data_IF_850396933836
#
_entry.id   IF_850396933836
#
_cell.length_a   1.000
_cell.length_b   1.000
_cell.length_c   1.000
_cell.angle_alpha   90.00
_cell.angle_beta   90.00
_cell.angle_gamma   90.00
#
_symmetry.space_group_name_H-M   'P 1'
#
loop_
_entity.id
_entity.type
_entity.pdbx_description
1 polymer ?
#
# COMPACT_ATOMS: atom_id res chain seq x y z
N UNK A 1 -24.09 14.91 -4.07
CA UNK A 1 -22.91 15.81 -4.55
C UNK A 1 -23.21 16.98 -4.79
N UNK A 2 -24.85 18.08 -4.95
CA UNK A 2 -25.27 19.12 -5.18
C UNK A 2 -24.97 19.81 -3.35
N UNK A 3 -24.81 19.45 -2.13
CA UNK A 3 -24.73 19.65 -1.13
C UNK A 3 -23.34 20.14 -0.92
N UNK A 4 -22.48 19.60 -1.58
CA UNK A 4 -20.85 20.30 -1.23
C UNK A 4 -20.63 21.21 -1.70
N UNK A 5 -21.38 22.56 -2.60
CA UNK A 5 -22.00 23.39 -2.97
C UNK A 5 -22.22 24.62 -2.00
N UNK A 6 -23.02 23.53 -0.96
CA UNK A 6 -23.71 24.74 0.24
C UNK A 6 -22.81 25.04 1.49
N UNK A 7 -22.73 26.00 1.74
CA UNK A 7 -22.15 26.49 2.63
C UNK A 7 -22.69 26.09 4.16
N UNK A 8 -23.64 25.98 4.16
CA UNK A 8 -24.37 25.31 5.24
C UNK A 8 -23.50 23.54 5.77
N UNK A 9 -23.49 22.87 4.59
CA UNK A 9 -23.14 21.62 4.88
C UNK A 9 -21.64 21.93 5.39
N UNK A 10 -20.87 22.73 5.17
CA UNK A 10 -19.96 22.82 5.93
C UNK A 10 -19.48 23.74 7.09
N UNK A 11 -20.30 24.22 7.50
CA UNK A 11 -20.83 25.32 8.81
C UNK A 11 -20.25 24.38 9.80
N UNK A 12 -20.59 23.24 10.47
CA UNK A 12 -20.15 22.42 11.58
C UNK A 12 -18.59 22.26 10.86
N UNK A 13 -17.75 21.84 10.20
CA UNK A 13 -16.17 21.58 10.09
C UNK A 13 -15.30 22.74 10.29
N UNK A 14 -16.18 23.68 9.82
CA UNK A 14 -16.29 25.34 9.67
C UNK A 14 -15.39 26.07 11.38
N UNK A 15 -16.96 25.63 11.99
CA UNK A 15 -17.40 25.96 13.39
C UNK A 15 -15.66 25.37 13.79
N UNK A 16 -15.58 24.13 14.05
CA UNK A 16 -15.28 23.26 14.85
C UNK A 16 -13.30 23.86 14.51
N UNK A 17 -13.03 24.52 13.30
CA UNK A 17 -12.00 24.70 12.75
C UNK A 17 -11.37 25.83 13.65
N UNK A 18 -12.59 26.69 13.17
CA UNK A 18 -12.32 28.22 13.78
C UNK A 18 -11.78 27.90 15.77
N UNK A 19 -12.47 26.95 16.42
CA UNK A 19 -12.46 26.71 17.91
C UNK A 19 -11.39 26.26 18.39
N UNK A 20 -10.20 25.48 16.95
CA UNK A 20 -9.33 25.33 17.54
C UNK A 20 -8.29 26.36 17.61
N UNK A 21 -8.19 27.58 16.95
CA UNK A 21 -7.90 29.01 17.06
C UNK A 21 -8.48 29.75 17.35
N UNK A 22 -9.20 30.24 18.77
CA UNK A 22 -10.05 31.24 18.30
C UNK A 22 -10.03 33.04 18.23
N UNK A 23 -8.61 32.88 18.51
CA UNK A 23 -8.25 34.51 18.55
C UNK A 23 -7.63 34.64 17.07
N UNK A 24 -7.42 33.67 15.96
CA UNK A 24 -6.87 33.56 14.83
C UNK A 24 -7.18 34.51 14.14
N UNK A 25 -6.73 35.99 13.73
CA UNK A 25 -7.24 36.64 12.35
C UNK A 25 -7.39 35.48 11.11
N UNK A 26 -6.88 34.99 10.77
CA UNK A 26 -6.63 33.97 9.51
C UNK A 26 -6.33 32.47 9.96
N UNK A 27 -6.99 31.69 9.48
CA UNK A 27 -6.71 30.13 9.51
C UNK A 27 -7.30 29.61 8.36
N UNK A 28 -6.62 28.45 8.31
CA UNK A 28 -6.99 27.22 7.26
C UNK A 28 -6.33 26.40 7.28
N UNK A 29 -7.39 25.03 6.58
CA UNK A 29 -6.86 23.65 6.63
C UNK A 29 -6.90 23.21 5.27
N UNK A 30 -6.07 22.38 5.07
CA UNK A 30 -5.90 21.49 3.26
C UNK A 30 -5.30 20.33 4.32
N UNK A 31 -6.20 19.05 3.85
CA UNK A 31 -6.32 17.88 4.04
C UNK A 31 -7.48 16.68 3.42
N UNK A 32 -7.08 15.52 3.52
CA UNK A 32 -7.94 14.57 2.97
C UNK A 32 -8.83 13.87 4.15
N UNK A 33 -9.96 12.94 3.97
CA UNK A 33 -10.62 12.71 4.44
C UNK A 33 -11.49 11.36 3.83
N UNK A 34 -11.54 10.57 4.21
CA UNK A 34 -12.91 9.16 4.56
C UNK A 34 -13.82 9.45 5.49
N UNK A 35 -14.83 8.46 5.36
CA UNK A 35 -15.59 7.87 6.07
C UNK A 35 -15.05 7.57 7.81
N UNK A 36 -14.21 7.05 7.56
CA UNK A 36 -13.27 6.53 8.97
C UNK A 36 -12.47 7.11 9.46
N UNK A 37 -11.23 8.32 8.76
CA UNK A 37 -10.47 8.61 8.84
C UNK A 37 -10.04 10.37 8.04
N UNK A 38 -9.49 11.06 8.81
CA UNK A 38 -8.57 11.95 7.93
C UNK A 38 -7.46 12.70 8.59
N UNK A 39 -6.93 13.56 7.71
CA UNK A 39 -5.82 14.33 8.65
C UNK A 39 -5.47 15.58 7.10
N UNK A 40 -4.25 16.11 7.81
CA UNK A 40 -4.10 17.51 7.05
C UNK A 40 -3.82 18.08 7.97
N UNK A 41 -3.02 19.71 7.33
CA UNK A 41 -2.37 20.60 8.06
C UNK A 41 -3.00 21.62 8.52
N UNK A 42 -3.14 22.32 9.62
CA UNK A 42 -3.93 23.56 10.09
C UNK A 42 -2.80 24.89 10.16
N UNK A 43 -3.17 26.13 9.85
CA UNK A 43 -2.33 27.10 10.09
C UNK A 43 -3.06 28.44 10.12
N UNK A 44 -2.72 28.52 11.75
CA UNK A 44 -3.34 29.93 12.04
C UNK A 44 -2.10 30.85 12.12
N UNK A 45 -2.53 31.87 11.45
CA UNK A 45 -1.67 33.76 12.01
C UNK A 45 -0.25 33.34 11.31
N UNK A 46 -0.04 32.44 9.70
CA UNK A 46 0.70 31.84 9.69
C UNK A 46 1.93 30.55 10.36
N UNK A 47 0.92 30.07 11.63
CA UNK A 47 1.93 29.12 12.46
C UNK A 47 0.88 28.21 12.70
N UNK A 48 1.64 26.73 12.77
CA UNK A 48 1.21 25.66 12.76
C UNK A 48 0.06 25.48 13.79
N UNK A 49 -0.95 24.88 13.49
CA UNK A 49 -2.23 24.61 14.89
C UNK A 49 -2.37 23.16 14.77
N UNK A 50 -2.81 23.17 15.97
CA UNK A 50 -3.24 21.32 16.40
C UNK A 50 -5.10 21.76 15.89
N UNK A 51 -5.04 20.31 15.35
CA UNK A 51 -6.35 19.95 14.80
C UNK A 51 -6.84 19.23 16.30
N UNK A 52 -8.35 20.01 16.63
CA UNK A 52 -8.74 18.85 17.43
C UNK A 52 -9.47 17.98 17.07
N UNK A 53 -10.05 17.21 18.25
CA UNK A 53 -11.31 15.81 17.95
C UNK A 53 -12.19 16.59 17.28
N UNK A 54 -12.77 17.65 17.85
CA UNK A 54 -14.13 18.22 16.90
C UNK A 54 -13.90 18.20 15.76
N UNK A 55 -12.96 18.57 15.27
CA UNK A 55 -12.62 18.61 13.70
C UNK A 55 -12.46 17.67 13.13
N UNK A 56 -11.77 16.76 14.08
CA UNK A 56 -12.15 15.06 12.95
C UNK A 56 -12.97 14.38 12.85
N UNK A 57 -13.98 14.14 14.13
CA UNK A 57 -15.15 13.82 14.20
C UNK A 57 -16.22 14.81 13.50
N UNK A 58 -15.93 15.69 13.16
CA UNK A 58 -17.39 16.60 12.02
C UNK A 58 -16.63 16.64 10.41
N UNK A 59 -15.65 16.50 10.28
CA UNK A 59 -15.06 15.91 8.98
C UNK A 59 -15.27 14.62 8.71
N UNK A 60 -14.96 13.44 9.28
CA UNK A 60 -14.86 12.55 9.20
C UNK A 60 -16.84 12.17 8.93
N UNK A 61 -17.18 12.55 10.02
CA UNK A 61 -19.26 12.45 10.09
C UNK A 61 -19.41 13.16 8.74
N UNK A 62 -18.83 14.37 7.99
CA UNK A 62 -19.37 14.82 6.76
C UNK A 62 -18.72 13.84 5.12
N UNK A 63 -17.18 12.86 5.57
CA UNK A 63 -17.24 12.42 4.58
C UNK A 63 -18.16 11.48 4.13
N UNK A 64 -18.24 10.28 5.55
CA UNK A 64 -19.29 9.30 5.97
C UNK A 64 -20.40 9.58 4.98
N UNK A 65 -20.99 10.75 4.88
CA UNK A 65 -22.38 11.38 4.55
C UNK A 65 -22.28 11.60 3.04
N UNK A 66 -21.36 12.23 3.02
CA UNK A 66 -21.17 12.61 1.64
C UNK A 66 -19.80 12.16 0.46
N UNK A 67 -19.37 11.12 0.98
CA UNK A 67 -18.63 10.19 0.00
C UNK A 67 -18.22 8.67 1.01
N UNK A 68 -19.03 8.15 1.20
CA UNK A 68 -19.00 7.18 2.14
C UNK A 68 -17.62 6.06 1.50
N UNK A 69 -17.51 5.84 0.23
CA UNK A 69 -16.75 4.89 -0.20
C UNK A 69 -15.37 5.59 -1.18
N UNK A 70 -15.63 6.75 -0.81
CA UNK A 70 -14.60 8.01 -1.71
C UNK A 70 -13.58 8.74 -0.35
N UNK A 71 -12.54 9.25 -0.43
CA UNK A 71 -12.00 9.93 -0.44
C UNK A 71 -12.06 11.10 -0.60
N UNK A 72 -12.09 12.55 0.13
CA UNK A 72 -12.33 13.63 -0.02
C UNK A 72 -11.22 14.35 0.08
N UNK A 73 -10.77 15.07 -0.95
CA UNK A 73 -9.51 16.64 -0.52
C UNK A 73 -10.65 17.60 -0.69
N UNK A 74 -9.83 17.98 0.76
CA UNK A 74 -10.69 19.25 1.39
C UNK A 74 -9.68 20.50 1.93
N UNK A 75 -9.67 22.05 1.21
CA UNK A 75 -9.19 22.84 1.63
C UNK A 75 -10.10 23.80 2.38
N UNK A 76 -9.93 24.21 3.17
CA UNK A 76 -10.56 24.93 4.37
C UNK A 76 -9.94 26.62 4.96
N UNK A 77 -10.53 28.02 4.23
CA UNK A 77 -10.22 29.05 5.13
C UNK A 77 -11.01 29.79 5.50
N UNK A 78 -10.31 30.90 6.27
CA UNK A 78 -11.41 31.40 7.45
C UNK A 78 -10.25 32.59 8.11
N UNK A 79 -10.85 33.68 7.07
CA UNK A 79 -10.03 35.21 7.24
C UNK A 79 -11.32 36.06 8.32
N UNK A 80 -11.13 36.73 9.32
CA UNK A 80 -12.21 37.52 10.40
C UNK A 80 -13.62 36.27 10.15
N UNK A 81 -14.52 37.19 9.88
CA UNK A 81 -15.94 36.27 9.82
C UNK A 81 -15.68 34.88 8.48
N UNK A 82 -15.24 35.49 7.32
CA UNK A 82 -15.24 34.84 6.15
C UNK A 82 -14.73 33.48 6.43
N UNK A 83 -15.85 32.86 5.33
CA UNK A 83 -14.87 31.48 5.29
C UNK A 83 -15.24 30.57 3.97
N UNK A 84 -13.95 30.65 3.34
CA UNK A 84 -14.47 29.60 2.13
C UNK A 84 -14.08 27.94 2.39
N UNK A 85 -14.81 26.87 1.66
CA UNK A 85 -14.47 25.65 1.38
C UNK A 85 -14.09 25.38 0.01
N UNK A 86 -13.35 24.91 -0.36
CA UNK A 86 -13.05 24.32 -1.69
C UNK A 86 -12.53 22.90 -1.20
N UNK A 87 -13.67 22.15 -2.31
CA UNK A 87 -13.21 20.40 -2.12
C UNK A 87 -13.40 19.79 -3.23
N UNK A 88 -13.03 18.64 -3.95
CA UNK A 88 -13.35 17.30 -4.50
C UNK A 88 -13.65 16.30 -3.87
N UNK A 89 -14.35 15.52 -4.54
CA UNK A 89 -14.24 13.70 -4.51
C UNK A 89 -13.07 13.28 -5.32
N UNK A 90 -11.98 12.47 -4.46
CA UNK A 90 -11.18 11.84 -5.63
C UNK A 90 -11.33 10.75 -6.52
N UNK A 91 -11.29 10.97 -7.72
CA UNK A 91 -11.41 9.74 -8.56
C UNK A 91 -10.79 8.71 -8.60
N UNK A 92 -10.76 7.15 -8.50
CA UNK A 92 -10.28 6.28 -8.14
C UNK A 92 -8.29 6.44 -8.55
N UNK A 93 -8.45 6.96 -9.39
CA UNK A 93 -7.11 7.06 -10.03
C UNK A 93 -5.91 8.39 -9.38
N UNK A 94 -7.27 8.86 -8.42
CA UNK A 94 -5.89 9.31 -7.83
C UNK A 94 -5.57 9.12 -6.08
N UNK A 95 -4.63 8.97 -6.05
CA UNK A 95 -4.42 8.38 -4.44
C UNK A 95 -4.67 9.73 -3.39
N UNK A 96 -4.39 9.92 -2.18
CA UNK A 96 -4.58 10.38 -1.44
C UNK A 96 -3.58 9.78 -0.11
N UNK A 97 -2.84 10.04 0.49
CA UNK A 97 -2.38 10.02 2.23
C UNK A 97 -3.05 11.01 3.29
N UNK A 98 -2.79 10.57 4.16
CA UNK A 98 -3.05 11.39 5.18
C UNK A 98 -2.72 13.17 5.59
N UNK A 99 -2.41 13.32 4.11
CA UNK A 99 -2.38 15.21 4.37
C UNK A 99 -2.95 15.58 2.88
N UNK A 100 -2.52 14.74 1.89
CA UNK A 100 -2.79 14.97 0.66
C UNK A 100 -2.73 14.28 -0.52
N UNK A 101 -3.04 15.01 -1.83
CA UNK A 101 -3.15 13.84 -2.81
C UNK A 101 -1.45 13.73 -3.48
N UNK A 102 -1.11 12.36 -3.57
CA UNK A 102 0.21 11.63 -3.40
C UNK A 102 0.53 11.36 -4.41
N UNK A 103 -0.54 10.27 -5.69
CA UNK A 103 0.11 9.84 -6.76
C UNK A 103 -1.16 10.30 -7.52
N UNK A 104 -0.83 10.14 -8.70
CA UNK A 104 -1.93 9.86 -9.58
C UNK A 104 -1.34 8.96 -10.49
N UNK A 105 -2.55 7.61 -10.55
CA UNK A 105 -2.64 6.65 -11.94
C UNK A 105 -2.59 7.35 -13.01
N UNK A 106 -1.66 7.05 -14.29
CA UNK A 106 -1.40 8.00 -15.58
C UNK A 106 -2.40 6.36 -16.27
N UNK A 107 -2.15 5.63 -15.84
CA UNK A 107 -3.15 3.98 -16.20
C UNK A 107 -3.70 3.44 -15.72
N UNK A 108 -5.07 3.93 -15.55
CA UNK A 108 -6.34 3.24 -14.82
C UNK A 108 -6.08 1.85 -14.70
N UNK A 109 -6.04 0.80 -13.46
CA UNK A 109 -6.35 -0.45 -13.61
C UNK A 109 -4.69 -1.37 -13.40
N UNK A 110 -3.58 -0.23 -13.44
CA UNK A 110 -2.23 -1.09 -13.50
C UNK A 110 -2.00 -0.86 -12.11
N UNK A 111 -0.56 -1.92 -12.11
CA UNK A 111 -0.13 -2.27 -10.69
C UNK A 111 1.49 -2.26 -10.85
N UNK A 112 2.51 -2.24 -10.20
CA UNK A 112 3.70 -2.04 -10.63
C UNK A 112 3.97 -3.57 -11.13
N UNK A 113 5.44 -3.66 -11.49
CA UNK A 113 5.43 -5.07 -11.92
C UNK A 113 5.74 -6.18 -11.04
N UNK A 114 5.95 -5.92 -9.77
CA UNK A 114 6.26 -7.66 -9.20
C UNK A 114 4.68 -7.64 -8.70
N UNK A 115 4.26 -6.22 -8.72
CA UNK A 115 1.95 -7.22 -8.53
C UNK A 115 1.78 -7.98 -9.60
N UNK A 116 2.50 -7.80 -11.29
CA UNK A 116 1.82 -8.53 -12.08
C UNK A 116 2.50 -9.66 -12.56
N UNK A 117 3.73 -10.21 -11.75
CA UNK A 117 4.53 -11.02 -12.02
C UNK A 117 3.55 -12.19 -11.85
N UNK A 118 3.90 -13.39 -13.06
CA UNK A 118 3.07 -14.49 -13.13
C UNK A 118 4.07 -15.32 -12.75
N UNK A 119 3.68 -16.63 -12.25
CA UNK A 119 4.79 -17.99 -11.77
C UNK A 119 5.37 -18.26 -13.33
N UNK A 120 6.83 -18.36 -13.29
CA UNK A 120 6.87 -19.54 -14.06
C UNK A 120 6.69 -20.82 -14.11
N UNK A 121 5.91 -21.34 -14.29
CA UNK A 121 4.94 -22.85 -14.40
C UNK A 121 5.89 -23.85 -15.67
N UNK A 122 6.75 -23.87 -16.29
CA UNK A 122 7.56 -24.14 -16.80
C UNK A 122 8.60 -25.34 -16.21
N UNK A 123 8.70 -24.71 -15.03
CA UNK A 123 9.53 -25.42 -13.98
C UNK A 123 9.04 -26.82 -13.39
N UNK A 124 8.90 -27.73 -14.10
CA UNK A 124 8.92 -29.14 -13.53
C UNK A 124 9.71 -28.89 -12.11
N UNK A 125 8.43 -29.35 -10.80
CA UNK A 125 9.65 -29.63 -9.39
C UNK A 125 8.44 -31.07 -9.05
N UNK A 126 9.23 -31.85 -8.39
CA UNK A 126 8.83 -32.93 -7.05
C UNK A 126 8.48 -32.42 -5.97
N UNK A 127 7.74 -33.46 -5.72
CA UNK A 127 6.81 -32.71 -4.30
C UNK A 127 8.13 -33.23 -3.28
N UNK A 128 7.80 -33.18 -2.11
CA UNK A 128 9.61 -33.15 -0.77
C UNK A 128 9.57 -34.71 -0.78
N UNK A 129 10.73 -35.44 -0.70
CA UNK A 129 10.92 -36.86 -0.56
C UNK A 129 10.37 -37.45 0.89
N UNK A 130 10.33 -36.49 1.67
CA UNK A 130 9.86 -36.41 3.34
C UNK A 130 8.14 -36.60 3.48
N UNK A 131 7.65 -36.71 2.11
CA UNK A 131 5.92 -36.61 2.55
C UNK A 131 5.76 -37.80 3.06
N UNK A 132 4.22 -38.17 4.24
CA UNK A 132 3.77 -39.20 4.56
C UNK A 132 2.32 -39.01 4.44
N UNK A 133 1.65 -39.01 3.62
CA UNK A 133 0.38 -38.86 3.88
C UNK A 133 -0.53 -39.70 4.83
N UNK A 134 -0.01 -41.07 5.32
CA UNK A 134 -0.61 -41.44 6.38
C UNK A 134 -0.42 -41.09 7.75
N UNK A 135 0.86 -40.52 7.71
CA UNK A 135 0.84 -39.46 9.15
C UNK A 135 0.02 -38.52 9.07
N UNK A 136 0.04 -37.57 8.19
CA UNK A 136 -0.93 -36.42 7.94
C UNK A 136 -2.65 -37.18 8.28
N UNK A 137 -2.84 -37.87 6.97
CA UNK A 137 -4.24 -38.62 7.86
C UNK A 137 -4.39 -38.69 9.17
N UNK A 138 -3.70 -39.65 9.83
CA UNK A 138 -3.83 -39.82 11.19
C UNK A 138 -3.82 -38.54 12.34
N UNK A 139 -2.72 -38.26 11.93
CA UNK A 139 -3.04 -36.83 12.51
C UNK A 139 -3.87 -35.48 12.93
N UNK A 140 -4.48 -35.13 11.30
CA UNK A 140 -5.56 -34.50 11.24
C UNK A 140 -6.93 -35.03 11.70
N UNK A 141 -7.29 -36.75 11.48
CA UNK A 141 -8.48 -37.14 11.97
C UNK A 141 -8.36 -37.15 13.75
N UNK A 142 -7.29 -36.97 14.32
CA UNK A 142 -6.94 -36.59 15.77
C UNK A 142 -7.23 -35.66 16.12
N UNK A 143 -6.51 -34.34 15.64
CA UNK A 143 -6.91 -33.32 16.19
C UNK A 143 -8.60 -32.86 15.88
N UNK A 144 -8.92 -33.49 14.73
CA UNK A 144 -10.66 -32.97 14.36
C UNK A 144 -11.51 -33.60 14.03
N UNK A 145 -11.67 -34.84 14.63
CA UNK A 145 -11.89 -36.07 14.62
C UNK A 145 -13.60 -36.09 14.33
N UNK A 146 -13.98 -35.03 14.47
CA UNK A 146 -15.44 -34.41 13.69
C UNK A 146 -15.59 -33.76 12.97
N UNK A 147 -14.58 -33.56 11.91
CA UNK A 147 -14.44 -32.10 10.66
C UNK A 147 -14.98 -33.58 9.49
N UNK A 148 -16.19 -32.68 8.93
CA UNK A 148 -16.25 -32.83 7.54
C UNK A 148 -14.90 -33.20 6.24
N UNK A 149 -15.08 -34.13 5.88
CA UNK A 149 -13.91 -34.40 4.95
C UNK A 149 -14.33 -34.28 3.37
N UNK A 150 -13.25 -34.02 2.39
CA UNK A 150 -13.72 -34.01 1.01
C UNK A 150 -13.43 -35.23 0.40
N UNK A 151 -14.65 -36.00 -0.21
CA UNK A 151 -14.25 -36.81 -0.47
C UNK A 151 -12.87 -36.87 -2.28
N UNK A 152 -12.67 -38.07 -3.06
CA UNK A 152 -11.52 -38.16 -3.83
C UNK A 152 -12.25 -37.45 -4.98
N UNK A 153 -13.07 -37.61 -5.63
CA UNK A 153 -14.01 -36.80 -6.53
C UNK A 153 -14.24 -35.07 -6.72
N UNK A 154 -14.15 -34.83 -5.44
CA UNK A 154 -14.46 -33.74 -5.02
C UNK A 154 -12.90 -32.69 -5.06
N UNK A 155 -12.10 -33.61 -4.55
CA UNK A 155 -10.70 -32.88 -4.97
C UNK A 155 -10.10 -33.07 -6.54
N UNK A 156 -10.53 -34.22 -6.27
CA UNK A 156 -10.11 -34.00 -8.55
C UNK A 156 -11.07 -33.30 -9.34
N UNK A 157 -12.09 -33.09 -9.22
CA UNK A 157 -12.92 -31.81 -9.77
C UNK A 157 -11.79 -30.44 -9.16
N UNK A 158 -11.52 -30.19 -7.96
CA UNK A 158 -10.85 -29.23 -7.61
C UNK A 158 -9.18 -28.74 -8.56
N UNK A 159 -8.61 -30.14 -8.80
CA UNK A 159 -7.20 -30.52 -9.06
C UNK A 159 -7.03 -30.20 -10.93
N UNK A 160 -9.40 -30.72 -11.05
CA UNK A 160 -9.24 -30.86 -12.81
C UNK A 160 -9.44 -29.19 -13.10
N UNK A 161 -10.51 -28.56 -12.45
CA UNK A 161 -10.65 -27.00 -12.61
C UNK A 161 -9.55 -26.11 -12.55
N UNK A 162 -8.56 -26.29 -11.32
CA UNK A 162 -7.61 -25.43 -11.06
C UNK A 162 -6.39 -25.86 -11.99
N UNK A 163 -6.39 -27.31 -12.72
CA UNK A 163 -5.66 -27.55 -13.87
C UNK A 163 -4.18 -27.58 -12.55
N UNK A 164 -4.20 -28.29 -11.83
CA UNK A 164 -3.16 -28.41 -10.54
C UNK A 164 -3.17 -29.97 -10.11
N UNK A 165 -1.75 -30.62 -9.52
CA UNK A 165 -2.32 -31.78 -8.99
C UNK A 165 -1.33 -31.59 -7.61
N UNK A 166 -2.42 -31.95 -6.75
CA UNK A 166 -1.90 -31.83 -5.26
C UNK A 166 -0.79 -32.97 -4.70
N UNK A 167 0.05 -32.45 -3.91
CA UNK A 167 1.01 -33.48 -3.16
C UNK A 167 0.35 -34.11 -2.59
N UNK A 168 0.35 -35.37 -2.38
CA UNK A 168 0.18 -36.91 -1.87
C UNK A 168 -0.52 -36.47 -0.15
N UNK A 169 0.42 -35.82 0.39
CA UNK A 169 0.16 -35.56 1.86
C UNK A 169 -0.83 -34.41 1.82
N UNK A 170 -1.07 -33.01 1.55
CA UNK A 170 -2.17 -31.79 0.84
C UNK A 170 -3.49 -32.70 0.74
N UNK A 171 -3.48 -33.77 -0.29
CA UNK A 171 -4.69 -34.38 -0.72
C UNK A 171 -5.00 -35.37 0.66
N UNK A 172 -4.16 -36.07 1.47
CA UNK A 172 -4.64 -36.74 2.73
C UNK A 172 -4.98 -35.84 3.64
N UNK A 173 -4.75 -34.38 3.85
CA UNK A 173 -5.53 -33.90 4.57
C UNK A 173 -6.29 -33.13 4.73
N UNK A 174 -7.20 -32.67 2.95
CA UNK A 174 -8.67 -32.53 3.00
C UNK A 174 -9.16 -33.96 2.43
N UNK A 175 -9.49 -35.15 2.70
CA UNK A 175 -10.06 -36.70 2.75
C UNK A 175 -9.79 -36.92 4.50
N UNK A 176 -8.96 -36.11 5.10
CA UNK A 176 -9.14 -36.01 6.96
C UNK A 176 -10.09 -34.87 7.28
N UNK A 177 -9.92 -33.94 7.02
CA UNK A 177 -10.89 -32.79 7.51
C UNK A 177 -10.82 -31.51 6.14
N UNK A 178 -11.84 -30.67 6.08
CA UNK A 178 -11.57 -29.38 5.38
C UNK A 178 -11.60 -28.57 5.86
N UNK A 179 -12.25 -28.36 7.13
CA UNK A 179 -12.11 -26.83 8.33
C UNK A 179 -12.00 -27.20 9.31
N UNK A 180 -11.45 -26.02 10.41
CA UNK A 180 -11.43 -26.35 11.72
C UNK A 180 -9.60 -25.97 12.19
N UNK A 181 -9.73 -25.52 13.38
CA UNK A 181 -8.63 -25.24 14.51
C UNK A 181 -7.61 -26.96 14.30
N UNK A 182 -6.83 -26.77 13.71
CA UNK A 182 -5.80 -27.77 13.58
C UNK A 182 -4.51 -27.18 14.48
N UNK A 183 -5.19 -27.90 15.85
CA UNK A 183 -3.45 -27.99 16.50
C UNK A 183 -3.24 -29.26 16.45
N UNK A 184 -1.54 -29.29 17.00
CA UNK A 184 -0.74 -30.52 16.29
C UNK A 184 0.39 -29.95 17.92
N UNK A 185 0.14 -30.96 18.92
CA UNK A 185 1.35 -31.15 20.03
C UNK A 185 0.46 -31.13 20.95
N UNK A 186 1.45 -30.62 21.98
CA UNK A 186 0.45 -29.95 23.21
C UNK A 186 -0.72 -29.17 23.42
N UNK A 187 -1.45 -29.37 24.05
CA UNK A 187 -2.72 -28.46 24.18
C UNK A 187 -2.31 -26.84 24.91
N UNK A 188 -1.40 -26.55 25.90
CA UNK A 188 -0.96 -25.60 26.03
C UNK A 188 0.14 -24.85 25.65
N UNK A 189 0.52 -25.88 24.58
CA UNK A 189 1.82 -25.46 24.04
C UNK A 189 1.81 -26.11 22.49
N UNK A 190 0.78 -25.59 21.40
CA UNK A 190 1.30 -26.62 20.35
C UNK A 190 2.94 -26.70 19.51
N UNK A 191 2.98 -27.47 19.16
CA UNK A 191 4.01 -27.54 18.02
C UNK A 191 3.69 -26.47 16.91
N UNK A 192 2.74 -26.62 16.69
CA UNK A 192 2.27 -26.03 15.42
C UNK A 192 0.17 -25.40 15.67
N UNK A 193 -0.52 -24.60 15.49
CA UNK A 193 -1.78 -24.55 15.02
C UNK A 193 -1.78 -23.46 14.26
N UNK A 194 -2.82 -23.77 13.26
CA UNK A 194 -3.78 -23.25 12.65
C UNK A 194 -5.30 -23.18 12.47
N UNK A 195 -5.76 -22.05 11.99
CA UNK A 195 -7.83 -22.33 11.50
C UNK A 195 -7.18 -22.94 10.28
N UNK A 196 -7.69 -24.19 9.57
CA UNK A 196 -7.56 -24.81 8.47
C UNK A 196 -8.92 -24.31 7.56
N UNK A 197 -8.38 -23.89 6.45
CA UNK A 197 -9.23 -23.58 5.13
C UNK A 197 -9.95 -24.09 4.10
N UNK A 198 -10.92 -24.14 3.80
CA UNK A 198 -11.75 -25.34 2.97
C UNK A 198 -10.87 -25.39 1.94
N UNK A 199 -10.68 -26.20 0.65
CA UNK A 199 -9.47 -26.02 -0.66
C UNK A 199 -10.38 -25.05 -1.39
N UNK A 200 -9.40 -24.32 -2.06
CA UNK A 200 -9.50 -23.22 -2.78
C UNK A 200 -10.84 -22.09 -1.81
N UNK A 201 -10.63 -22.29 -0.67
CA UNK A 201 -11.11 -20.75 0.19
C UNK A 201 -11.20 -19.48 -0.61
N UNK A 202 -12.65 -19.08 -1.12
CA UNK A 202 -13.02 -17.86 -1.96
C UNK A 202 -12.14 -16.51 -1.15
N UNK A 203 -12.69 -16.35 0.33
CA UNK A 203 -12.28 -15.05 1.17
C UNK A 203 -10.65 -15.08 1.02
N UNK A 204 -9.66 -16.12 0.84
CA UNK A 204 -8.42 -15.86 1.08
C UNK A 204 -7.72 -15.84 -0.04
N UNK A 205 -8.37 -16.07 -1.11
CA UNK A 205 -8.10 -16.58 -2.69
C UNK A 205 -8.67 -14.64 -2.87
N UNK A 206 -9.62 -14.02 -2.99
CA UNK A 206 -9.96 -12.49 -2.89
C UNK A 206 -8.67 -11.98 -1.95
N UNK A 207 -8.75 -12.36 -0.77
CA UNK A 207 -8.35 -11.21 0.39
C UNK A 207 -6.85 -11.00 0.21
N UNK A 208 -6.17 -11.87 -0.35
CA UNK A 208 -4.41 -11.80 -0.97
C UNK A 208 -4.41 -12.53 -2.16
N UNK A 209 -5.19 -11.68 -3.24
CA UNK A 209 -4.84 -11.79 -4.44
C UNK A 209 -3.88 -10.80 -4.44
N UNK A 210 -3.25 -10.62 -5.59
CA UNK A 210 -1.79 -9.64 -6.07
C UNK A 210 -2.71 -8.01 -6.01
N UNK A 211 -3.88 -8.05 -6.21
CA UNK A 211 -4.65 -6.96 -6.62
C UNK A 211 -5.67 -6.41 -5.09
N UNK A 212 -5.89 -7.39 -4.02
CA UNK A 212 -6.30 -6.98 -3.05
C UNK A 212 -4.84 -6.86 -1.94
N UNK A 213 -3.49 -6.76 -1.82
CA UNK A 213 -2.40 -6.99 -1.64
C UNK A 213 -1.90 -5.27 -2.18
N UNK A 214 -1.70 -5.02 -3.25
CA UNK A 214 -1.93 -3.84 -3.58
C UNK A 214 -2.52 -2.16 -3.49
N UNK A 215 -1.92 -1.76 -1.54
CA UNK A 215 -2.96 -0.54 -1.47
C UNK A 215 -2.10 0.07 -2.31
N UNK A 216 -1.83 0.72 -3.43
CA UNK A 216 -1.60 1.70 -4.12
C UNK A 216 -0.46 2.51 -4.63
N UNK A 217 0.02 3.51 -5.24
CA UNK A 217 1.41 3.10 -6.18
C UNK A 217 1.98 4.21 -4.92
N UNK A 218 1.27 4.93 -3.96
CA UNK A 218 1.65 5.45 -3.24
C UNK A 218 2.91 4.88 -2.35
N UNK A 219 2.14 3.97 -1.74
CA UNK A 219 2.58 2.73 -0.69
C UNK A 219 3.52 1.80 -1.06
N UNK A 220 2.93 1.08 -2.53
CA UNK A 220 3.45 -0.51 -2.79
C UNK A 220 4.32 0.01 -4.13
N UNK A 221 4.02 1.46 -4.97
CA UNK A 221 4.79 2.19 -5.95
C UNK A 221 6.29 1.66 -5.96
N UNK A 222 7.23 1.46 -5.09
CA UNK A 222 8.52 1.25 -4.80
C UNK A 222 8.93 -0.17 -4.40
N UNK A 223 7.70 -1.05 -4.09
CA UNK A 223 8.09 -2.30 -3.66
C UNK A 223 8.64 -3.60 -4.47
N UNK A 224 9.84 -4.23 -3.74
CA UNK A 224 10.74 -4.80 -4.89
C UNK A 224 10.34 -6.36 -4.09
N UNK A 225 9.56 -7.59 -4.88
CA UNK A 225 9.53 -8.69 -4.44
C UNK A 225 10.85 -9.24 -3.91
N UNK A 226 10.97 -9.79 -2.98
CA UNK A 226 11.90 -10.51 -2.31
C UNK A 226 12.42 -12.05 -3.43
N UNK A 227 13.59 -11.94 -3.53
CA UNK A 227 14.28 -12.94 -3.65
C UNK A 227 14.48 -13.95 -2.60
N UNK A 228 13.81 -15.14 -2.89
CA UNK A 228 14.45 -16.42 -1.94
C UNK A 228 15.91 -16.44 -2.36
N UNK A 229 17.40 -16.46 -1.34
CA UNK A 229 18.55 -16.52 -1.31
C UNK A 229 18.76 -18.09 -1.67
N UNK A 230 18.08 -18.94 -1.68
CA UNK A 230 17.66 -20.09 -1.53
C UNK A 230 17.06 -20.80 -3.60
N UNK A 231 16.34 -19.90 -3.80
CA UNK A 231 15.72 -19.97 -5.01
C UNK A 231 14.70 -21.41 -5.07
N UNK A 232 13.97 -21.21 -4.30
CA UNK A 232 13.34 -22.29 -3.72
C UNK A 232 11.31 -21.85 -3.69
N UNK A 233 11.62 -20.32 -3.70
CA UNK A 233 10.25 -19.58 -3.33
C UNK A 233 10.38 -18.42 -4.96
N UNK A 234 9.55 -18.52 -5.44
CA UNK A 234 9.41 -17.59 -6.78
C UNK A 234 8.71 -16.30 -6.30
N UNK A 235 9.22 -15.07 -6.71
CA UNK A 235 9.05 -14.05 -6.37
C UNK A 235 7.72 -13.50 -6.68
N UNK A 236 6.46 -13.90 -5.85
CA UNK A 236 5.12 -13.60 -6.14
C UNK A 236 4.51 -12.89 -5.49
N UNK A 237 3.07 -11.93 -5.61
CA UNK A 237 3.06 -10.80 -5.17
C UNK A 237 1.37 -11.13 -3.92
N UNK A 238 1.03 -12.14 -4.62
CA UNK A 238 -0.68 -13.26 -4.19
C UNK A 238 -0.75 -14.28 -4.12
N UNK A 239 -2.29 -14.67 -3.49
CA UNK A 239 -2.48 -15.97 -3.88
C UNK A 239 -3.21 -16.92 -5.14
N UNK A 240 -3.30 -17.49 -5.61
CA UNK A 240 -3.81 -18.21 -6.59
C UNK A 240 -4.02 -19.79 -6.39
N UNK A 241 -4.92 -20.37 -6.48
CA UNK A 241 -5.76 -21.39 -6.31
C UNK A 241 -4.80 -22.49 -7.28
N UNK A 242 -3.74 -22.01 -8.32
CA UNK A 242 -3.03 -22.31 -9.07
C UNK A 242 -1.42 -22.84 -9.00
N UNK A 243 -1.67 -22.07 -7.69
CA UNK A 243 0.15 -21.02 -7.09
C UNK A 243 0.35 -21.42 -5.88
N UNK A 244 -0.11 -20.20 -4.76
CA UNK A 244 -0.20 -20.35 -3.45
C UNK A 244 -1.50 -20.56 -3.08
N UNK A 245 -1.80 -22.23 -3.12
CA UNK A 245 -2.95 -22.93 -2.73
C UNK A 245 -3.60 -22.17 -0.84
N UNK A 246 -4.22 -21.72 -0.81
CA UNK A 246 -4.24 -21.19 0.77
C UNK A 246 -4.42 -22.37 1.89
N UNK A 247 -3.38 -22.31 2.75
CA UNK A 247 -4.35 -23.59 3.88
C UNK A 247 -4.68 -23.58 5.14
N UNK A 248 -4.71 -22.37 5.66
CA UNK A 248 -4.64 -21.78 6.99
C UNK A 248 -4.04 -20.56 7.09
N UNK A 249 -4.69 -19.96 8.42
CA UNK A 249 -4.49 -18.50 9.35
C UNK A 249 -4.27 -19.12 10.25
N UNK A 250 -3.63 -17.78 11.17
CA UNK A 250 -3.15 -17.90 12.40
C UNK A 250 -3.50 -16.93 12.88
N UNK A 251 -5.45 -16.36 12.52
CA UNK A 251 -6.25 -15.47 13.12
C UNK A 251 -5.81 -13.89 13.19
N UNK A 252 -4.34 -13.88 12.78
CA UNK A 252 -3.96 -12.84 13.49
C UNK A 252 -3.81 -11.75 11.62
N UNK A 253 -4.06 -12.20 10.68
CA UNK A 253 -4.12 -11.93 9.31
C UNK A 253 -3.04 -12.86 8.31
N UNK A 254 -2.13 -13.40 9.03
CA UNK A 254 -1.59 -14.24 8.07
C UNK A 254 -2.21 -15.68 7.82
N UNK A 255 -1.13 -15.74 6.81
CA UNK A 255 -1.57 -17.18 5.33
C UNK A 255 -0.09 -17.88 5.47
N UNK A 256 -0.96 -19.58 6.21
CA UNK A 256 -0.39 -20.43 5.91
C UNK A 256 -0.51 -21.06 3.92
N UNK A 257 0.14 -21.53 3.04
CA UNK A 257 0.00 -21.74 1.76
C UNK A 257 0.38 -23.11 1.06
N UNK A 258 0.06 -23.55 0.65
CA UNK A 258 1.07 -24.88 -0.45
C UNK A 258 1.35 -24.51 -1.21
N UNK A 259 2.80 -24.22 -1.85
CA UNK A 259 3.31 -23.81 -3.43
C UNK A 259 3.51 -24.98 -4.16
N UNK A 260 2.49 -24.63 -5.12
CA UNK A 260 2.16 -25.26 -6.54
C UNK A 260 3.15 -25.14 -7.63
N UNK A 261 3.54 -23.78 -7.24
CA UNK A 261 4.52 -23.09 -8.27
C UNK A 261 5.76 -22.58 -7.71
N UNK A 262 7.08 -23.81 -7.39
CA UNK A 262 7.94 -23.26 -6.26
C UNK A 262 9.11 -22.66 -7.19
N UNK A 263 9.83 -22.35 -6.86
CA UNK A 263 11.56 -21.83 -7.77
C UNK A 263 12.13 -22.65 -8.01
N UNK A 264 12.87 -22.83 -8.68
CA UNK A 264 13.95 -24.02 -9.44
C UNK A 264 14.91 -24.49 -8.13
N UNK A 265 14.80 -24.27 -7.27
CA UNK A 265 15.59 -25.12 -5.86
C UNK A 265 14.15 -25.29 -4.73
N UNK A 266 13.30 -25.70 -5.09
CA UNK A 266 11.66 -25.80 -4.34
C UNK A 266 11.29 -26.74 -4.31
N UNK A 267 10.34 -27.55 -3.74
CA UNK A 267 9.30 -28.50 -3.67
C UNK A 267 7.85 -28.39 -4.40
N UNK A 268 7.57 -28.85 -4.86
CA UNK A 268 5.67 -28.87 -5.17
C UNK A 268 5.53 -29.28 -3.47
N UNK A 269 4.47 -28.35 -3.04
CA UNK A 269 4.05 -28.81 -1.78
C UNK A 269 4.59 -27.85 -1.15
N UNK A 270 5.86 -27.33 -0.49
CA UNK A 270 6.43 -27.21 0.36
C UNK A 270 5.36 -25.66 0.54
N UNK A 271 5.74 -25.58 2.43
CA UNK A 271 4.53 -24.48 2.79
C UNK A 271 5.20 -23.32 3.09
N UNK A 272 4.33 -22.18 2.48
CA UNK A 272 4.81 -20.63 3.14
C UNK A 272 4.15 -20.57 4.01
N UNK A 273 4.62 -18.77 4.76
CA UNK A 273 3.71 -18.12 5.07
C UNK A 273 3.98 -17.21 4.42
N UNK A 274 3.04 -16.48 4.28
CA UNK A 274 2.19 -15.07 3.68
C UNK A 274 1.78 -14.07 4.79
N UNK A 275 2.97 -12.89 5.28
CA UNK A 275 2.97 -11.92 6.26
C UNK A 275 2.36 -11.15 5.79
N UNK A 276 1.26 -10.60 6.30
CA UNK A 276 0.02 -9.85 6.34
C UNK A 276 0.75 -8.30 6.76
N UNK A 277 1.90 -7.99 7.07
CA UNK A 277 2.54 -6.94 6.78
C UNK A 277 3.50 -6.56 5.77
N UNK A 278 3.64 -7.56 4.87
CA UNK A 278 4.15 -7.23 3.76
C UNK A 278 3.56 -7.60 2.24
N UNK A 279 3.66 -6.47 1.69
CA UNK A 279 2.61 -6.41 0.14
C UNK A 279 3.57 -7.87 -0.61
N UNK A 280 4.27 -8.22 -0.41
CA UNK A 280 5.12 -8.96 -1.89
C UNK A 280 5.84 -9.83 -1.32
N UNK A 281 5.70 -11.10 -2.05
CA UNK A 281 6.84 -12.53 -1.34
C UNK A 281 5.91 -13.71 -0.13
N UNK A 282 6.73 -14.13 0.18
CA UNK A 282 6.14 -15.34 1.16
C UNK A 282 7.39 -16.19 1.60
N UNK A 283 7.76 -16.33 2.87
CA UNK A 283 8.91 -17.00 3.13
C UNK A 283 8.45 -18.98 3.32
N UNK A 284 9.40 -19.41 3.12
CA UNK A 284 8.70 -20.68 3.15
C UNK A 284 9.31 -21.29 4.59
N UNK A 285 8.13 -21.96 5.12
CA UNK A 285 8.46 -22.52 6.50
C UNK A 285 9.02 -24.30 6.61
N UNK A 286 8.37 -24.65 5.64
CA UNK A 286 8.38 -26.18 5.58
C UNK A 286 8.64 -26.94 4.41
N UNK A 287 9.43 -28.23 4.40
CA UNK A 287 9.27 -28.38 2.38
C UNK A 287 8.35 -29.14 2.54
N UNK A 288 7.27 -29.29 2.74
CA UNK A 288 6.17 -30.37 2.95
C UNK A 288 4.98 -29.83 3.84
N UNK A 289 3.83 -30.33 3.53
CA UNK A 289 2.90 -30.48 5.27
C UNK A 289 3.00 -31.29 6.26
N UNK A 290 3.79 -32.74 5.62
CA UNK A 290 4.37 -33.73 7.02
C UNK A 290 5.28 -33.17 7.66
N UNK A 291 6.23 -32.55 7.03
CA UNK A 291 7.03 -31.62 7.46
C UNK A 291 6.72 -30.65 8.89
N UNK A 292 5.83 -29.96 8.36
CA UNK A 292 5.38 -28.75 9.35
C UNK A 292 4.66 -29.23 10.37
N UNK A 293 3.78 -30.30 9.97
CA UNK A 293 2.98 -30.99 11.13
C UNK A 293 3.74 -32.06 12.12
N UNK A 294 5.28 -32.20 11.78
CA UNK A 294 6.28 -32.63 12.59
C UNK A 294 6.33 -31.77 13.75
N UNK A 295 6.81 -30.34 13.02
CA UNK A 295 7.50 -29.47 13.68
C UNK A 295 8.85 -29.38 12.78
N UNK A 296 9.07 -29.89 11.90
CA UNK A 296 10.01 -29.48 11.17
C UNK A 296 10.04 -28.31 10.77
N UNK A 297 9.68 -27.21 10.95
CA UNK A 297 9.66 -25.86 10.64
C UNK A 297 11.33 -25.03 10.87
N UNK A 298 11.34 -25.14 9.42
CA UNK A 298 12.61 -24.04 9.11
C UNK A 298 12.41 -22.17 9.42
N UNK A 299 13.66 -22.29 10.26
CA UNK A 299 13.68 -20.69 10.04
C UNK A 299 14.61 -20.16 9.55
N UNK A 300 14.42 -19.46 8.54
CA UNK A 300 14.76 -19.17 7.17
C UNK A 300 15.08 -17.60 7.82
N UNK A 301 16.25 -17.39 7.62
CA UNK A 301 16.86 -15.72 7.98
C UNK A 301 16.18 -15.26 7.17
N UNK A 302 15.30 -14.09 7.14
CA UNK A 302 14.43 -13.41 6.35
C UNK A 302 15.82 -13.00 5.66
N UNK A 303 15.11 -12.74 4.00
CA UNK A 303 15.85 -12.50 3.02
C UNK A 303 16.42 -11.04 3.20
N UNK A 304 18.09 -11.09 2.89
CA UNK A 304 18.36 -9.54 3.26
C UNK A 304 17.86 -8.83 2.51
N UNK A 305 18.51 -7.19 2.92
CA UNK A 305 17.02 -6.23 2.53
C UNK A 305 17.77 -5.86 0.94
N UNK A 306 17.12 -5.42 -0.03
CA UNK A 306 16.99 -5.58 -1.62
C UNK A 306 18.21 -5.18 -1.95
N UNK A 307 18.96 -5.92 -2.93
CA UNK A 307 20.19 -5.09 -4.15
C UNK A 307 19.59 -4.59 -5.01
N UNK A 308 18.02 -4.82 -5.26
CA UNK A 308 16.98 -4.58 -6.36
C UNK A 308 16.87 -2.89 -5.99
N UNK A 309 16.84 -2.38 -4.40
CA UNK A 309 16.49 -1.03 -4.42
C UNK A 309 18.42 -0.25 -4.07
N UNK A 310 18.15 0.75 -5.46
CA UNK A 310 19.67 1.24 -5.37
C UNK A 310 19.46 3.17 -4.85
N UNK A 311 19.62 3.23 -3.28
CA UNK A 311 19.87 4.53 -2.88
C UNK A 311 21.34 5.24 -2.58
N UNK A 312 20.78 6.85 -2.52
CA UNK A 312 22.13 8.07 -2.71
C UNK A 312 22.31 7.93 -0.90
N UNK A 313 21.58 7.90 -0.49
CA UNK A 313 21.08 8.49 1.03
C UNK A 313 21.97 7.39 1.61
N UNK A 314 21.96 6.38 1.16
CA UNK A 314 22.71 5.06 1.86
C UNK A 314 23.75 4.75 1.22
N UNK A 315 24.65 5.17 -0.04
CA UNK A 315 25.71 5.26 -0.44
C UNK A 315 25.82 6.34 -0.88
N UNK A 316 26.14 7.51 0.22
CA UNK A 316 26.58 8.96 -0.84
C UNK A 316 27.86 9.29 -1.70
N UNK A 317 28.61 8.07 -1.68
CA UNK A 317 30.12 8.21 -2.10
C UNK A 317 30.02 7.61 -3.54
N UNK A 318 28.97 6.44 -4.00
CA UNK A 318 29.07 6.39 -5.46
C UNK A 318 27.98 6.70 -6.53
N UNK A 319 28.52 7.14 -7.84
CA UNK A 319 27.58 7.23 -8.83
C UNK A 319 26.46 6.27 -9.05
N UNK A 320 26.05 7.16 -9.94
CA UNK A 320 24.69 5.91 -9.94
C UNK A 320 24.91 4.74 -10.83
N UNK A 321 25.89 4.82 -11.22
CA UNK A 321 26.44 3.68 -12.48
C UNK A 321 27.11 2.75 -11.59
N UNK A 322 27.32 2.89 -10.31
CA UNK A 322 28.34 2.49 -9.46
C UNK A 322 27.61 1.57 -8.13
N UNK A 323 26.28 2.10 -8.23
CA UNK A 323 25.03 2.08 -7.63
C UNK A 323 24.88 0.91 -7.80
N UNK A 324 23.99 1.90 -9.40
CA UNK A 324 22.46 0.70 -10.00
C UNK A 324 23.76 -0.50 -10.94
N UNK A 325 22.80 -1.73 -10.63
CA UNK A 325 23.46 -2.88 -10.74
C UNK A 325 22.37 -3.82 -12.07
N UNK A 326 22.79 -4.03 -12.68
CA UNK A 326 21.54 -5.34 -13.90
C UNK A 326 20.50 -5.30 -13.48
N UNK A 327 20.28 -5.68 -11.69
CA UNK A 327 18.85 -6.11 -11.17
C UNK A 327 18.25 -5.12 -10.62
N UNK A 328 18.83 -4.11 -10.82
CA UNK A 328 18.18 -2.95 -9.99
C UNK A 328 17.21 -2.07 -10.44
N UNK A 329 15.73 -2.18 -9.72
CA UNK A 329 14.40 -1.71 -10.25
C UNK A 329 14.22 -0.76 -9.34
N UNK A 330 14.92 0.35 -8.55
CA UNK A 330 14.83 1.31 -7.79
C UNK A 330 15.86 1.92 -7.44
N UNK A 331 15.54 3.33 -8.25
CA UNK A 331 16.91 4.18 -7.28
C UNK A 331 15.84 5.35 -6.91
N UNK A 332 16.49 5.53 -5.53
CA UNK A 332 16.50 6.62 -4.36
C UNK A 332 17.38 7.89 -4.78
N UNK A 333 16.82 9.09 -4.96
CA UNK A 333 18.10 10.24 -5.12
C UNK A 333 17.55 11.17 -3.57
N UNK A 334 17.93 11.23 -2.74
CA UNK A 334 17.42 11.66 -1.83
C UNK A 334 19.19 12.08 -1.20
N UNK A 335 18.93 13.08 -0.31
CA UNK A 335 20.20 14.02 0.10
C UNK A 335 21.28 14.04 -0.72
N UNK A 336 21.25 14.54 -1.88
CA UNK A 336 22.61 14.33 -2.83
C UNK A 336 22.97 15.81 -2.98
N UNK A 337 24.35 16.12 -3.22
CA UNK A 337 25.41 17.21 -2.61
C UNK A 337 25.47 17.88 -4.24
N UNK A 338 25.33 17.08 -5.00
CA UNK A 338 24.76 17.50 -6.75
C UNK A 338 24.14 17.18 -7.40
N UNK A 339 22.92 17.77 -8.41
CA UNK A 339 22.96 17.02 -9.60
C UNK A 339 23.20 16.20 -9.74
N UNK A 340 22.38 15.00 -9.67
CA UNK A 340 23.02 13.46 -11.03
C UNK A 340 22.50 13.19 -12.33
N UNK A 341 23.46 13.08 -12.93
CA UNK A 341 23.68 12.50 -14.51
C UNK A 341 23.33 11.17 -14.82
N UNK A 342 22.02 10.83 -14.99
CA UNK A 342 21.11 9.58 -15.25
C UNK A 342 21.78 9.19 -16.68
N UNK A 343 22.13 9.58 -17.91
CA UNK A 343 22.06 9.26 -19.36
C UNK A 343 23.55 8.14 -19.37
N UNK A 344 23.77 7.29 -18.14
CA UNK A 344 24.95 6.75 -17.80
C UNK A 344 23.65 5.28 -18.11
N UNK A 345 22.41 5.09 -17.26
CA UNK A 345 21.65 4.47 -17.32
C UNK A 345 20.45 4.12 -18.56
N UNK A 346 20.46 4.77 -19.54
CA UNK A 346 19.86 4.75 -20.73
C UNK A 346 19.80 3.23 -20.85
N UNK A 347 18.71 3.03 -21.57
CA UNK A 347 18.32 2.05 -21.67
C UNK A 347 18.59 0.54 -20.47
N UNK A 348 18.50 0.91 -19.00
CA UNK A 348 18.54 0.00 -18.09
C UNK A 348 17.52 -0.71 -18.15
N UNK A 349 17.13 -2.03 -17.93
CA UNK A 349 16.15 -2.95 -18.53
C UNK A 349 15.26 -3.43 -17.56
N UNK A 350 15.61 -2.96 -15.82
CA UNK A 350 15.22 -3.54 -14.81
C UNK A 350 14.46 -2.43 -14.09
N UNK A 351 15.07 -0.82 -14.26
CA UNK A 351 14.86 0.31 -13.85
C UNK A 351 13.66 0.75 -13.80
N UNK A 352 12.53 0.52 -12.88
CA UNK A 352 11.11 0.76 -13.08
C UNK A 352 10.47 1.98 -12.36
N UNK A 353 11.39 2.42 -10.99
CA UNK A 353 11.17 3.36 -10.65
C UNK A 353 12.18 4.56 -10.03
N UNK A 354 11.80 5.57 -10.19
CA UNK A 354 12.56 6.32 -9.76
C UNK A 354 12.01 7.13 -8.87
N UNK A 355 12.76 7.73 -7.64
CA UNK A 355 12.18 8.45 -6.51
C UNK A 355 13.40 9.87 -6.18
N UNK A 356 13.20 11.16 -6.64
CA UNK A 356 14.08 11.75 -6.49
C UNK A 356 13.72 13.45 -5.41
N UNK A 357 14.88 13.76 -5.05
CA UNK A 357 14.02 15.16 -4.15
C UNK A 357 14.46 16.38 -5.96
N UNK A 358 13.99 17.34 -5.32
CA UNK A 358 14.22 18.61 -6.13
C UNK A 358 15.22 18.72 -6.71
N UNK A 359 15.70 19.36 -7.64
CA UNK A 359 17.08 19.24 -8.67
C UNK A 359 18.07 18.32 -8.34
N UNK A 360 17.50 17.29 -7.95
CA UNK A 360 18.29 15.82 -7.58
C UNK A 360 18.98 15.16 -8.91
N UNK A 361 18.43 15.76 -10.31
CA UNK A 361 18.30 14.84 -11.38
C UNK A 361 19.02 16.30 -12.48
N UNK A 362 20.13 15.69 -13.26
CA UNK A 362 20.88 16.75 -13.71
C UNK A 362 20.32 17.17 -15.16
N UNK A 363 19.64 16.06 -15.22
CA UNK A 363 19.15 16.40 -17.33
C UNK A 363 17.56 15.12 -16.91
N UNK A 364 16.45 15.87 -16.60
CA UNK A 364 15.19 14.84 -16.74
C UNK A 364 14.86 14.17 -18.09
N UNK A 365 15.61 14.89 -18.91
CA UNK A 365 15.18 14.16 -20.40
C UNK A 365 16.08 12.44 -20.55
N UNK A 366 17.15 12.30 -19.46
CA UNK A 366 17.05 10.51 -19.65
C UNK A 366 16.47 9.62 -18.75
N UNK A 367 15.17 10.32 -18.43
CA UNK A 367 14.10 9.44 -17.55
C UNK A 367 13.29 8.93 -18.70
N UNK A 368 13.66 9.28 -20.05
CA UNK A 368 12.70 8.73 -21.12
C UNK A 368 13.52 7.60 -21.82
N UNK A 369 14.52 7.49 -21.38
CA UNK A 369 15.77 6.74 -21.78
C UNK A 369 15.17 5.21 -21.12
N UNK A 370 14.35 5.45 -20.09
CA UNK A 370 14.35 4.40 -19.32
C UNK A 370 12.93 3.32 -19.56
N UNK A 371 13.58 2.42 -20.08
CA UNK A 371 12.23 1.53 -21.32
C UNK A 371 11.73 0.78 -20.22
N UNK A 372 11.97 0.33 -18.57
CA UNK A 372 11.26 -0.48 -17.98
C UNK A 372 10.63 0.64 -16.72
N UNK A 373 10.73 2.28 -16.85
CA UNK A 373 9.80 3.03 -16.03
C UNK A 373 8.80 2.84 -15.99
N UNK A 374 8.60 2.56 -15.06
CA UNK A 374 6.59 2.40 -14.55
C UNK A 374 6.18 3.71 -13.07
N UNK A 375 7.01 4.19 -12.65
CA UNK A 375 6.76 5.08 -11.58
C UNK A 375 7.90 6.44 -11.73
N UNK A 376 7.58 7.73 -11.53
CA UNK A 376 8.20 8.65 -11.12
C UNK A 376 7.87 9.01 -9.98
N UNK A 377 8.54 9.46 -9.08
CA UNK A 377 8.19 10.43 -7.72
C UNK A 377 9.36 11.81 -7.44
N UNK A 378 8.52 12.47 -7.55
CA UNK A 378 9.12 14.03 -8.48
C UNK A 378 8.57 15.31 -7.65
N UNK A 379 9.53 16.38 -7.36
CA UNK A 379 8.79 17.50 -6.96
C UNK A 379 7.79 18.44 -7.84
N UNK A 380 6.98 19.02 -7.65
CA UNK A 380 6.27 19.79 -8.30
C UNK A 380 6.77 20.84 -9.62
N UNK A 381 8.02 20.93 -8.92
CA UNK A 381 8.88 21.30 -10.00
C UNK A 381 9.52 20.93 -10.76
N UNK A 382 10.21 19.54 -10.71
CA UNK A 382 10.86 18.88 -11.55
C UNK A 382 9.90 18.09 -12.23
N UNK A 383 8.73 18.24 -11.91
CA UNK A 383 7.18 17.07 -12.96
C UNK A 383 7.11 18.43 -13.62
N UNK A 384 7.03 19.80 -13.71
CA UNK A 384 6.63 20.92 -14.63
C UNK A 384 7.98 21.14 -15.14
N UNK A 385 8.70 20.70 -15.07
CA UNK A 385 10.16 20.91 -15.98
C UNK A 385 9.83 19.72 -16.78
N UNK A 386 9.58 18.42 -15.93
CA UNK A 386 9.87 17.42 -17.25
C UNK A 386 8.33 17.36 -18.38
N UNK A 387 7.61 18.15 -18.03
CA UNK A 387 6.33 18.00 -18.48
C UNK A 387 6.37 19.31 -19.62
N UNK A 388 7.44 20.19 -19.45
CA UNK A 388 7.37 21.45 -20.14
C UNK A 388 8.39 20.84 -21.62
N UNK A 389 9.27 20.37 -21.01
CA UNK A 389 10.54 19.73 -22.21
C UNK A 389 9.93 18.32 -22.94
N UNK A 390 9.08 18.21 -23.11
CA UNK A 390 8.03 17.21 -23.69
C UNK A 390 7.51 16.39 -23.44
N UNK A 391 6.50 15.30 -23.77
CA UNK A 391 5.73 14.34 -23.94
C UNK A 391 6.61 13.34 -22.10
N UNK A 392 5.40 12.80 -21.79
CA UNK A 392 5.39 11.59 -20.39
C UNK A 392 6.36 10.64 -20.93
N UNK A 393 7.28 10.17 -20.33
CA UNK A 393 7.68 8.69 -20.35
C UNK A 393 6.47 7.96 -21.02
N UNK A 394 6.36 7.16 -22.15
CA UNK A 394 5.17 6.31 -22.42
C UNK A 394 5.06 4.77 -21.78
N UNK A 395 6.11 4.60 -20.89
CA UNK A 395 5.50 3.60 -20.03
C UNK A 395 4.96 3.70 -18.39
N UNK A 396 5.24 5.22 -17.91
CA UNK A 396 4.94 5.61 -17.44
C UNK A 396 3.31 5.35 -17.02
N UNK A 397 3.30 4.82 -15.60
CA UNK A 397 1.92 3.88 -15.09
C UNK A 397 1.56 4.64 -13.95
N UNK A 398 2.35 5.51 -13.30
CA UNK A 398 2.19 6.30 -12.00
C UNK A 398 3.19 7.89 -11.84
N UNK A 399 2.41 8.67 -11.52
CA UNK A 399 2.84 9.78 -10.85
C UNK A 399 2.78 10.38 -9.46
N UNK A 400 3.80 10.77 -8.80
CA UNK A 400 4.11 10.61 -7.53
C UNK A 400 4.71 11.93 -7.13
N UNK A 401 3.58 12.89 -6.33
CA UNK A 401 4.37 14.50 -6.02
C UNK A 401 5.23 14.27 -4.46
N UNK A 402 6.25 14.93 -4.24
CA UNK A 402 6.80 15.19 -3.32
C UNK A 402 6.79 16.22 -2.30
N UNK A 403 6.09 17.50 -2.87
CA UNK A 403 6.52 18.98 -1.77
C UNK A 403 5.16 19.02 -1.28
N UNK A 404 5.03 19.71 0.00
CA UNK A 404 4.24 20.09 0.66
C UNK A 404 2.70 20.20 -0.07
N UNK A 405 1.73 19.84 0.50
CA UNK A 405 0.61 20.64 0.12
C UNK A 405 0.35 22.25 -0.17
N UNK A 406 -0.43 22.38 -1.67
CA UNK A 406 -0.47 23.57 -2.14
C UNK A 406 -1.24 23.82 -3.67
N UNK A 407 -1.76 24.65 -4.14
CA UNK A 407 -2.38 25.09 -5.30
C UNK A 407 -1.53 24.44 -6.65
N UNK A 408 -0.40 24.56 -6.17
CA UNK A 408 0.38 24.13 -7.54
C UNK A 408 0.60 22.53 -7.79
N UNK A 409 0.83 21.51 -6.23
CA UNK A 409 0.56 20.37 -6.50
C UNK A 409 -0.99 19.86 -7.49
N UNK A 410 -1.97 20.47 -6.79
CA UNK A 410 -3.48 20.50 -7.74
C UNK A 410 -3.36 20.79 -8.79
N UNK A 411 -2.99 22.34 -9.27
CA UNK A 411 -2.82 22.76 -10.66
C UNK A 411 -1.67 21.57 -11.37
N UNK A 412 -1.03 20.75 -11.03
CA UNK A 412 0.09 19.38 -11.79
C UNK A 412 -1.06 18.58 -11.67
N UNK A 413 -1.98 17.70 -10.52
CA UNK A 413 -2.80 16.87 -10.75
C UNK A 413 -3.49 17.09 -11.63
N UNK A 414 -4.51 18.00 -11.90
CA UNK A 414 -5.25 18.22 -13.33
C UNK A 414 -4.21 17.73 -14.60
N UNK A 415 -3.14 18.52 -14.15
CA UNK A 415 -2.57 18.52 -16.03
C UNK A 415 -1.98 17.15 -15.83
N UNK A 416 -1.77 16.27 -15.37
CA UNK A 416 -0.94 15.18 -15.18
C UNK A 416 -2.44 13.87 -15.46
N UNK A 417 -3.53 14.43 -14.90
CA UNK A 417 -4.85 13.78 -15.44
C UNK A 417 -5.07 14.02 -16.74
N UNK A 418 -5.37 15.11 -17.54
CA UNK A 418 -5.56 15.76 -18.68
C UNK A 418 -4.64 15.19 -19.98
N UNK A 419 -3.15 15.12 -19.06
CA UNK A 419 -2.08 14.21 -20.27
C UNK A 419 -2.62 12.71 -20.50
N UNK A 420 -3.31 12.05 -19.36
CA UNK A 420 -3.82 10.76 -19.73
C UNK A 420 -4.74 10.63 -20.28
N UNK A 421 -5.64 11.37 -20.73
CA UNK A 421 -6.80 11.51 -20.88
C UNK A 421 -7.59 11.35 -20.00
N UNK A 422 -7.79 11.96 -18.62
CA UNK A 422 -8.69 11.53 -17.79
C UNK A 422 -9.63 12.91 -17.71
N UNK A 423 -10.52 13.36 -16.71
CA UNK A 423 -11.11 14.33 -16.64
C UNK A 423 -9.92 14.90 -15.13
N UNK A 424 -10.16 15.94 -14.77
CA UNK A 424 -9.26 16.61 -14.40
C UNK A 424 -10.89 16.84 -13.03
N UNK A 425 -9.89 17.13 -11.69
CA UNK A 425 -10.97 16.76 -10.75
C UNK A 425 -12.03 17.96 -10.26
N UNK A 426 -13.23 17.32 -9.97
CA UNK A 426 -13.94 18.18 -10.19
C UNK A 426 -14.35 18.94 -8.85
N UNK A 427 -13.74 20.67 -8.58
CA UNK A 427 -13.98 21.28 -7.62
C UNK A 427 -15.45 21.77 -7.30
N UNK A 428 -15.63 21.74 -5.41
CA UNK A 428 -16.98 22.09 -5.57
C UNK A 428 -16.41 23.49 -4.47
N UNK A 429 -17.30 24.28 -4.61
CA UNK A 429 -16.43 25.83 -3.78
C UNK A 429 -18.01 26.19 -3.22
N UNK A 430 -17.80 26.67 -1.70
CA UNK A 430 -18.49 26.82 -0.97
C UNK A 430 -18.05 28.15 -0.17
N UNK A 431 -18.70 29.53 -0.33
CA UNK A 431 -18.03 30.56 0.63
C UNK A 431 -19.25 30.87 1.54
N UNK A 432 -18.57 31.74 2.62
CA UNK A 432 -19.90 32.06 3.37
C UNK A 432 -19.22 32.83 4.94
N UNK A 433 -20.01 33.58 5.50
CA UNK A 433 -19.87 34.10 6.77
C UNK A 433 -20.33 33.05 8.26
N UNK A 434 -19.09 32.80 8.90
CA UNK A 434 -19.28 32.55 10.57
C UNK A 434 -19.45 33.87 10.92
N UNK A 435 -20.28 33.14 12.39
CA UNK A 435 -20.32 34.14 13.94
C UNK A 435 -18.83 34.41 14.28
N UNK A 436 -18.96 35.59 14.64
CA UNK A 436 -17.70 36.16 15.26
C UNK A 436 -17.08 35.09 16.35
N UNK A 437 -16.06 34.73 16.60
CA UNK A 437 -15.64 33.85 17.41
C UNK A 437 -15.62 34.88 18.86
N UNK A 438 -16.39 33.52 19.53
CA UNK A 438 -16.31 33.40 21.12
C UNK A 438 -15.23 33.16 21.79
N UNK A 439 -14.51 34.34 22.03
CA UNK A 439 -12.85 34.29 22.64
C UNK A 439 -13.87 34.12 24.35
N UNK A 440 -13.09 32.82 24.89
CA UNK A 440 -13.07 33.03 26.24
C UNK A 440 -13.07 33.91 27.44
N UNK A 441 -13.87 33.84 28.16
CA UNK A 441 -13.67 35.34 29.00
C UNK A 441 -11.95 34.90 29.81
N UNK A 442 -11.48 36.04 29.46
CA UNK A 442 -10.27 36.56 29.73
C UNK A 442 -10.22 35.77 31.40
N UNK A 443 -9.26 35.29 31.66
CA UNK A 443 -9.03 34.01 32.99
C UNK A 443 -8.80 35.19 33.43
N UNK A 444 -8.76 34.95 35.48
CA UNK A 444 -8.68 36.19 36.18
C UNK A 444 -7.22 36.30 36.52
N UNK A 445 -6.42 35.48 36.08
CA UNK A 445 -4.72 35.71 35.87
C UNK A 445 -4.60 36.81 34.37
N UNK A 446 -4.98 36.74 33.40
CA UNK A 446 -4.68 37.05 32.23
C UNK A 446 -5.43 39.08 32.40
N UNK A 447 -6.60 38.90 33.16
CA UNK A 447 -6.75 40.29 33.45
C UNK A 447 -5.82 41.53 34.09
N UNK A 448 -4.89 40.19 35.26
CA UNK A 448 -4.07 41.31 36.16
C UNK A 448 -2.88 41.28 35.36
N UNK A 449 -2.21 40.92 34.16
CA UNK A 449 -1.52 41.68 33.11
C UNK A 449 -1.91 42.76 32.67
N UNK A 450 -3.19 42.76 32.37
CA UNK A 450 -3.37 44.09 31.44
C UNK A 450 -3.73 45.13 32.10
N UNK A 451 -3.98 45.23 33.70
CA UNK A 451 -3.65 46.08 34.41
C UNK A 451 -2.21 46.61 34.66
N UNK A 452 -1.21 45.74 34.56
CA UNK A 452 0.20 45.86 35.34
C UNK A 452 0.97 46.72 33.85
N UNK A 453 0.43 46.52 33.09
CA UNK A 453 1.29 47.37 31.72
C UNK A 453 0.70 48.84 31.10
N UNK A 454 -0.30 49.49 31.74
CA UNK A 454 -0.63 50.85 32.30
C UNK A 454 -0.25 51.79 33.30
N UNK A 455 0.72 51.07 34.38
CA UNK A 455 0.76 51.59 35.17
C UNK A 455 2.02 52.07 35.41
#
# INVERSE_FOLDING_TARGET
MADLDRFETWRPVLAALRATAPSATSLSWSGTATASSMGGNAVADGARADLGRDVMDAVTALAQRLAPDRELVIEAAITGTDARVRCSVLPPEVEASFVVVDAVTLRPGTMPRPFRSEPDRSLDRPASPGQDPAFVDATVRRALPDAAAHTLEEIAEFERVHAVTLPDDVRSLYLAANEGDLKVGDEDAPVFALELLPIGNPSALADYSASARFFGWALNGTDVARVDPGGRVQALAGVDASTWLPLGTDGGGNLFVVDLAPGPHGWTGQILFVDHEESLGATRIAESLTALLRGDVVDEPRAEPDRATASTHQNPQRTPDQLVGPATQVLQLFEVTSPVDLAPLAGHPALRAVSAEDGSIADLAALRELPALELLRLSVRDWTTLLDDGPLPPQLHAALILDDPGPARLDLVDRLLSLSGQPPLHWHEATGELPPPVLPPASPRERRRWWQRRG
#
